data_IF_645234630505
#
_entry.id   IF_645234630505
#
_cell.length_a   1.000
_cell.length_b   1.000
_cell.length_c   1.000
_cell.angle_alpha   90.00
_cell.angle_beta   90.00
_cell.angle_gamma   90.00
#
_symmetry.space_group_name_H-M   'P 1'
#
loop_
_entity.id
_entity.type
_entity.pdbx_description
1 polymer ?
#
# COMPACT_ATOMS: atom_id res chain seq x y z
N UNK A 1 -23.79 2.36 -5.23
CA UNK A 1 -22.51 2.50 -5.29
C UNK A 1 -22.37 1.33 -5.67
N UNK A 2 -21.50 1.38 -6.96
CA UNK A 2 -20.59 0.51 -8.44
C UNK A 2 -19.35 1.17 -8.63
N UNK A 3 -18.33 0.61 -8.17
CA UNK A 3 -17.08 1.32 -8.73
C UNK A 3 -17.02 0.64 -9.82
N UNK A 4 -16.25 1.36 -11.04
CA UNK A 4 -15.59 0.78 -12.39
C UNK A 4 -14.83 -0.52 -12.17
N UNK A 5 -15.42 -1.56 -12.85
CA UNK A 5 -14.96 -2.61 -12.55
C UNK A 5 -15.62 -3.93 -11.68
N UNK A 6 -16.49 -3.39 -11.45
CA UNK A 6 -17.51 -4.20 -9.80
C UNK A 6 -18.68 -4.81 -10.71
N UNK A 7 -19.34 -5.59 -11.70
CA UNK A 7 -19.88 -5.79 -12.61
C UNK A 7 -20.46 -7.19 -12.42
N UNK A 8 -19.79 -8.36 -11.93
CA UNK A 8 -20.64 -9.50 -11.41
C UNK A 8 -21.39 -9.13 -9.67
N UNK A 9 -21.81 -9.86 -9.83
CA UNK A 9 -22.83 -10.36 -8.15
C UNK A 9 -21.43 -10.29 -7.50
N UNK A 10 -21.18 -11.77 -7.77
CA UNK A 10 -19.96 -11.58 -6.85
C UNK A 10 -19.32 -10.71 -5.90
N UNK A 11 -18.99 -10.07 -7.53
CA UNK A 11 -17.21 -8.70 -7.34
C UNK A 11 -18.28 -7.66 -6.34
N UNK A 12 -19.41 -7.40 -6.25
CA UNK A 12 -20.28 -6.66 -5.47
C UNK A 12 -20.35 -6.42 -4.03
N UNK A 13 -20.86 -8.27 -3.79
CA UNK A 13 -20.99 -8.53 -2.78
C UNK A 13 -19.48 -8.68 -1.85
N UNK A 14 -18.72 -8.92 -2.64
CA UNK A 14 -17.22 -8.99 -2.35
C UNK A 14 -17.07 -8.25 -2.01
N UNK A 15 -16.59 -7.33 -2.19
CA UNK A 15 -15.96 -5.59 -2.20
C UNK A 15 -17.13 -5.12 -0.85
N UNK A 16 -18.71 -5.13 -0.92
CA UNK A 16 -19.43 -4.71 0.32
C UNK A 16 -19.03 -5.21 1.48
N UNK A 17 -18.25 -6.86 1.46
CA UNK A 17 -18.31 -7.63 2.86
C UNK A 17 -16.93 -6.80 2.95
N UNK A 18 -16.11 -6.89 2.23
CA UNK A 18 -14.58 -6.14 2.27
C UNK A 18 -14.43 -5.15 3.22
N UNK A 19 -15.73 -3.68 2.40
CA UNK A 19 -15.60 -2.06 3.14
C UNK A 19 -16.48 -2.45 4.40
N UNK A 20 -17.35 -3.50 4.70
CA UNK A 20 -18.32 -3.66 6.23
C UNK A 20 -17.24 -3.99 7.17
N UNK A 21 -16.29 -5.03 6.56
CA UNK A 21 -14.87 -5.29 7.32
C UNK A 21 -14.52 -4.51 8.14
N UNK A 22 -13.71 -3.46 6.82
CA UNK A 22 -13.53 -2.20 7.77
C UNK A 22 -14.24 -1.57 8.81
N UNK A 23 -15.71 -1.17 8.71
CA UNK A 23 -16.57 -0.58 9.70
C UNK A 23 -16.26 -0.98 11.08
N UNK A 24 -16.40 -2.52 10.78
CA UNK A 24 -16.83 -3.37 11.84
C UNK A 24 -14.94 -3.27 13.07
N UNK A 25 -14.24 -3.49 12.12
CA UNK A 25 -12.75 -3.40 12.75
C UNK A 25 -11.76 -2.27 13.15
N UNK A 26 -12.86 -1.16 12.75
CA UNK A 26 -12.17 0.18 12.88
C UNK A 26 -11.54 0.79 11.54
N UNK A 27 -11.13 2.02 11.38
CA UNK A 27 -10.44 2.08 10.50
C UNK A 27 -8.88 1.76 10.49
N UNK A 28 -8.37 2.09 11.95
CA UNK A 28 -7.11 2.02 12.06
C UNK A 28 -6.22 0.61 11.99
N UNK A 29 -7.48 -0.65 11.86
CA UNK A 29 -7.15 -1.81 11.73
C UNK A 29 -6.34 -1.99 10.17
N UNK A 30 -6.71 -1.49 9.66
CA UNK A 30 -6.09 -1.62 8.25
C UNK A 30 -6.64 -2.95 7.67
N UNK A 31 -6.17 -3.93 6.80
CA UNK A 31 -6.21 -5.63 6.47
C UNK A 31 -5.59 -6.25 7.65
N UNK A 32 -5.80 -6.06 8.62
CA UNK A 32 -4.98 -6.62 10.20
C UNK A 32 -5.50 -7.60 10.75
N UNK A 33 -5.28 -8.53 11.55
CA UNK A 33 -5.98 -9.71 11.86
C UNK A 33 -7.54 -9.51 12.39
N UNK A 34 -7.53 -8.36 13.25
CA UNK A 34 -9.08 -7.73 13.50
C UNK A 34 -9.81 -8.01 12.29
N UNK A 35 -9.59 -7.12 11.35
CA UNK A 35 -10.24 -6.69 10.46
C UNK A 35 -10.47 -8.34 9.44
N UNK A 36 -9.44 -9.13 9.26
CA UNK A 36 -9.80 -10.62 8.81
C UNK A 36 -10.71 -11.08 9.83
N UNK A 37 -10.47 -11.33 11.13
CA UNK A 37 -11.30 -11.87 11.76
C UNK A 37 -13.11 -11.12 11.39
N UNK A 38 -13.47 -9.89 11.52
CA UNK A 38 -14.68 -9.33 10.88
C UNK A 38 -15.05 -9.94 9.51
N UNK A 39 -14.17 -10.45 8.79
CA UNK A 39 -14.02 -10.97 7.02
C UNK A 39 -14.50 -11.78 7.25
N UNK A 40 -14.24 -12.88 7.89
CA UNK A 40 -14.67 -14.29 8.63
C UNK A 40 -16.04 -14.23 9.02
N UNK A 41 -16.09 -13.32 9.92
CA UNK A 41 -17.56 -13.19 10.93
C UNK A 41 -18.89 -12.81 9.65
N UNK A 42 -18.32 -11.55 9.05
CA UNK A 42 -19.16 -11.72 7.86
C UNK A 42 -19.65 -12.32 6.62
N UNK A 43 -18.51 -13.50 6.50
CA UNK A 43 -18.90 -14.93 5.90
C UNK A 43 -18.25 -14.64 5.02
N UNK A 44 -17.10 -13.87 4.25
CA UNK A 44 -16.01 -13.65 3.31
C UNK A 44 -14.74 -14.51 4.25
N UNK A 45 -14.53 -15.52 3.88
CA UNK A 45 -13.52 -16.78 4.38
C UNK A 45 -12.41 -16.87 4.03
N UNK A 46 -11.61 -16.27 2.85
CA UNK A 46 -10.68 -15.66 1.85
C UNK A 46 -10.14 -14.35 1.83
N UNK A 47 -10.50 -13.79 2.18
CA UNK A 47 -9.95 -12.14 2.23
C UNK A 47 -8.92 -11.69 1.98
N UNK A 48 -8.58 -10.90 0.93
CA UNK A 48 -7.54 -10.40 0.17
C UNK A 48 -7.74 -8.68 0.47
N UNK A 49 -6.74 -8.31 0.76
CA UNK A 49 -6.35 -7.07 0.88
C UNK A 49 -6.18 -6.14 -0.57
N UNK A 50 -5.89 -6.92 -1.85
CA UNK A 50 -6.17 -6.75 -2.93
C UNK A 50 -7.90 -6.88 -3.20
N UNK A 51 -8.95 -5.81 -2.95
CA UNK A 51 -10.01 -6.56 -2.79
C UNK A 51 -11.09 -6.65 -3.79
N UNK A 52 -10.26 -6.81 -5.04
CA UNK A 52 -11.23 -7.19 -6.50
C UNK A 52 -11.25 -7.98 -7.52
N UNK A 53 -10.59 -9.58 -6.51
CA UNK A 53 -11.16 -10.73 -7.20
C UNK A 53 -11.80 -11.79 -6.04
N UNK A 54 -12.97 -11.14 -6.35
CA UNK A 54 -13.32 -12.68 -5.20
C UNK A 54 -14.21 -13.47 -6.58
N UNK A 55 -14.23 -14.61 -5.61
CA UNK A 55 -15.01 -15.85 -6.49
C UNK A 55 -16.08 -16.24 -5.40
N UNK A 56 -16.96 -17.47 -5.88
CA UNK A 56 -17.77 -18.17 -4.74
C UNK A 56 -17.28 -18.98 -4.17
N UNK A 57 -15.72 -19.09 -4.07
CA UNK A 57 -15.46 -20.07 -3.12
C UNK A 57 -14.81 -18.89 -1.93
N UNK A 58 -14.30 -17.85 -2.20
CA UNK A 58 -14.27 -16.12 -0.78
C UNK A 58 -15.28 -16.65 -0.29
N UNK A 59 -16.90 -17.06 0.08
CA UNK A 59 -18.21 -16.91 0.67
C UNK A 59 -18.09 -18.08 1.17
N UNK A 60 -18.93 -17.71 2.76
CA UNK A 60 -19.11 -18.92 3.74
C UNK A 60 -20.25 -19.92 3.16
N UNK A 61 -20.59 -21.26 2.74
CA UNK A 61 -21.34 -21.78 2.41
C UNK A 61 -22.91 -21.54 2.52
N UNK A 62 -23.25 -20.83 3.83
CA UNK A 62 -24.63 -20.63 3.56
C UNK A 62 -24.85 -19.48 3.03
N UNK A 63 -24.14 -18.26 3.38
CA UNK A 63 -23.78 -17.20 2.09
C UNK A 63 -23.89 -16.71 0.88
N UNK A 64 -23.05 -18.20 0.21
CA UNK A 64 -23.62 -18.33 -0.86
C UNK A 64 -24.77 -18.93 -1.22
N UNK A 65 -25.90 -19.06 -0.53
CA UNK A 65 -27.04 -19.65 -0.85
C UNK A 65 -28.21 -18.03 -0.45
N UNK A 66 -27.74 -17.70 0.30
CA UNK A 66 -28.38 -15.89 0.35
C UNK A 66 -28.09 -15.12 -0.43
N UNK A 67 -26.79 -15.32 -1.19
CA UNK A 67 -26.27 -14.58 -2.29
C UNK A 67 -26.86 -14.73 -3.45
N UNK A 68 -27.26 -15.88 -3.96
CA UNK A 68 -27.80 -16.55 -5.00
C UNK A 68 -29.02 -16.52 -4.81
N UNK A 69 -29.75 -16.50 -3.87
CA UNK A 69 -31.31 -15.99 -3.99
C UNK A 69 -31.64 -14.31 -4.09
N UNK A 70 -30.70 -13.34 -3.96
CA UNK A 70 -30.74 -12.03 -4.43
C UNK A 70 -31.41 -11.50 -5.81
N UNK A 71 -32.51 -11.17 -6.12
CA UNK A 71 -33.24 -10.84 -7.36
C UNK A 71 -32.62 -10.28 -8.44
N UNK A 72 -32.35 -10.96 -9.41
CA UNK A 72 -31.59 -9.60 -10.07
C UNK A 72 -32.21 -8.63 -10.61
N UNK A 73 -31.13 -7.04 -10.80
CA UNK A 73 -31.86 -5.66 -11.26
C UNK A 73 -32.56 -5.62 -12.53
N UNK A 74 -33.59 -5.88 -12.48
CA UNK A 74 -34.53 -5.16 -14.01
C UNK A 74 -34.19 -4.19 -14.68
N UNK A 75 -32.79 -2.97 -14.23
CA UNK A 75 -32.55 -1.84 -14.12
C UNK A 75 -30.75 -1.73 -14.34
N UNK A 76 -30.23 -1.64 -15.73
CA UNK A 76 -29.08 -1.26 -16.13
C UNK A 76 -28.66 -2.75 -16.28
N UNK A 77 -27.19 -2.59 -17.13
CA UNK A 77 -26.39 -3.90 -17.64
C UNK A 77 -24.96 -3.83 -16.83
N UNK A 78 -24.24 -4.64 -16.51
CA UNK A 78 -23.07 -4.52 -16.42
C UNK A 78 -22.12 -3.98 -17.02
N UNK A 79 -21.21 -2.88 -16.53
CA UNK A 79 -19.88 -2.89 -17.39
C UNK A 79 -18.93 -3.79 -17.98
N UNK A 80 -18.43 -5.01 -17.57
CA UNK A 80 -17.55 -6.03 -17.60
C UNK A 80 -18.12 -6.66 -18.93
N UNK A 81 -19.43 -6.81 -19.62
CA UNK A 81 -19.99 -7.61 -20.55
C UNK A 81 -19.26 -7.15 -21.52
N UNK A 82 -19.37 -5.51 -21.61
CA UNK A 82 -18.52 -4.47 -23.02
C UNK A 82 -17.09 -4.43 -22.83
N UNK A 83 -16.11 -4.33 -21.63
CA UNK A 83 -14.85 -4.29 -21.62
C UNK A 83 -14.55 -5.26 -22.45
N UNK A 84 -14.69 -6.78 -21.92
CA UNK A 84 -14.33 -8.00 -21.94
C UNK A 84 -14.52 -7.76 -24.01
N UNK A 85 -15.44 -7.88 -24.33
CA UNK A 85 -16.19 -8.04 -25.88
C UNK A 85 -14.82 -7.04 -26.61
N UNK A 86 -14.12 -6.14 -26.05
CA UNK A 86 -13.01 -5.17 -26.88
C UNK A 86 -11.69 -5.82 -26.29
N UNK A 87 -11.38 -7.02 -25.91
CA UNK A 87 -10.28 -7.36 -25.38
C UNK A 87 -9.61 -6.21 -24.47
N UNK A 88 -10.27 -5.75 -23.48
CA UNK A 88 -9.33 -4.78 -22.84
C UNK A 88 -9.70 -5.04 -21.06
N UNK A 89 -8.42 -5.96 -20.77
CA UNK A 89 -8.63 -6.36 -19.25
C UNK A 89 -8.20 -5.19 -18.40
N UNK A 90 -10.12 -5.08 -17.69
CA UNK A 90 -10.10 -4.31 -16.31
C UNK A 90 -8.49 -4.84 -15.59
N UNK A 91 -8.19 -3.94 -15.08
CA UNK A 91 -6.76 -4.10 -13.84
C UNK A 91 -7.62 -3.76 -12.75
N UNK A 92 -7.50 -4.69 -11.52
CA UNK A 92 -7.77 -4.57 -9.95
C UNK A 92 -6.81 -3.78 -9.29
N UNK A 93 -7.34 -2.34 -9.07
CA UNK A 93 -6.34 -1.91 -7.93
C UNK A 93 -6.57 -2.10 -6.97
N UNK A 94 -5.77 -2.39 -6.02
CA UNK A 94 -5.82 -3.46 -4.55
C UNK A 94 -6.53 -1.90 -3.45
N UNK A 95 -7.43 -2.47 -2.53
CA UNK A 95 -8.21 -1.39 -1.58
C UNK A 95 -6.62 -0.17 -1.05
N UNK A 96 -7.61 0.84 -1.21
CA UNK A 96 -6.72 1.90 -0.42
C UNK A 96 -6.16 1.90 1.38
N UNK A 97 -7.43 1.17 1.75
CA UNK A 97 -7.55 1.40 3.04
C UNK A 97 -6.60 0.20 3.84
N UNK A 98 -5.67 0.75 4.30
CA UNK A 98 -3.88 -0.53 4.18
C UNK A 98 -3.67 -0.54 3.21
N UNK A 99 -3.17 -0.09 2.15
CA UNK A 99 -2.21 0.72 1.43
C UNK A 99 -1.47 1.75 1.50
N UNK A 100 -1.04 2.29 2.63
CA UNK A 100 -0.74 3.74 2.55
C UNK A 100 -0.03 4.12 4.60
N UNK A 101 -0.30 2.94 5.45
CA UNK A 101 -0.15 3.41 6.85
C UNK A 101 1.16 2.79 6.89
N UNK A 102 2.07 2.25 5.94
CA UNK A 102 3.49 1.66 5.95
C UNK A 102 3.59 2.29 4.79
N UNK A 103 4.74 3.75 4.34
CA UNK A 103 5.11 4.17 2.98
C UNK A 103 4.76 3.41 2.10
N UNK A 104 4.19 4.27 1.01
CA UNK A 104 3.67 3.87 -0.32
C UNK A 104 4.36 3.36 -1.04
N UNK A 105 4.42 2.45 -1.50
CA UNK A 105 5.55 1.89 -2.75
C UNK A 105 5.26 2.11 -4.00
N UNK A 106 4.19 3.28 -3.79
CA UNK A 106 3.96 4.17 -4.77
C UNK A 106 5.60 4.69 -5.88
N UNK A 107 6.56 4.34 -5.57
CA UNK A 107 7.93 4.24 -6.04
C UNK A 107 8.60 2.86 -6.09
N UNK A 108 8.72 1.95 -5.73
CA UNK A 108 9.19 0.80 -5.85
C UNK A 108 9.91 0.71 -4.25
N UNK A 109 10.09 -0.90 -4.08
CA UNK A 109 11.11 -0.97 -2.63
C UNK A 109 12.21 -0.46 -3.13
N UNK A 110 12.35 0.62 -2.14
CA UNK A 110 13.78 1.36 -2.02
C UNK A 110 13.66 2.93 -2.01
N UNK A 111 12.38 3.23 -2.72
CA UNK A 111 12.14 4.55 -2.59
C UNK A 111 11.37 5.47 -1.20
N UNK A 112 12.46 4.96 -0.06
CA UNK A 112 12.97 6.41 0.46
C UNK A 112 14.23 7.00 -0.11
N UNK A 113 13.62 8.38 -0.21
CA UNK A 113 15.14 9.02 -0.43
C UNK A 113 15.72 8.94 0.61
N UNK A 114 16.93 8.16 0.27
CA UNK A 114 18.13 8.04 1.14
C UNK A 114 18.70 9.46 1.40
N UNK A 115 18.43 10.11 1.97
CA UNK A 115 18.78 11.18 2.25
C UNK A 115 20.23 11.33 2.93
N UNK A 116 21.33 11.65 2.63
CA UNK A 116 22.60 11.10 3.72
C UNK A 116 22.23 12.73 4.81
N UNK A 117 22.48 12.34 5.86
CA UNK A 117 22.74 12.86 7.15
C UNK A 117 24.58 13.76 6.74
N UNK A 118 24.53 14.42 6.85
CA UNK A 118 25.90 15.81 6.80
C UNK A 118 25.78 16.35 8.26
N UNK A 119 26.57 16.15 8.63
CA UNK A 119 27.29 17.20 9.99
C UNK A 119 28.59 18.02 10.06
N UNK A 120 28.49 19.05 10.56
CA UNK A 120 29.80 19.69 10.82
C UNK A 120 30.67 19.37 12.25
N UNK A 121 31.76 19.30 12.02
CA UNK A 121 32.50 18.84 13.03
C UNK A 121 33.06 19.77 14.15
N UNK A 122 32.74 21.01 13.93
CA UNK A 122 33.27 22.25 14.60
C UNK A 122 31.95 22.41 15.62
N UNK A 123 30.71 22.74 15.00
CA UNK A 123 29.45 23.35 15.86
C UNK A 123 28.31 21.77 15.60
N UNK A 124 28.26 20.95 15.01
CA UNK A 124 27.41 20.20 14.90
C UNK A 124 26.27 20.10 13.91
N UNK A 125 26.19 21.41 13.41
CA UNK A 125 24.97 21.85 12.61
C UNK A 125 25.16 20.86 11.67
N UNK A 126 23.44 20.15 11.16
CA UNK A 126 23.35 19.09 10.12
C UNK A 126 22.46 19.63 9.30
N UNK A 127 23.05 19.10 8.08
CA UNK A 127 22.18 19.05 6.95
C UNK A 127 22.11 17.76 6.38
N UNK A 128 20.26 17.03 5.54
CA UNK A 128 20.19 15.93 4.95
C UNK A 128 20.06 16.53 3.41
N UNK A 129 21.29 15.76 2.71
CA UNK A 129 21.15 16.12 1.34
C UNK A 129 20.96 14.50 0.22
N UNK A 130 20.85 14.90 -1.11
CA UNK A 130 21.08 13.39 -1.79
C UNK A 130 22.65 12.99 -2.13
N UNK A 131 22.51 11.73 -2.02
CA UNK A 131 23.96 11.31 -2.66
C UNK A 131 24.44 11.91 -3.92
N UNK A 132 23.52 12.42 -5.09
CA UNK A 132 23.71 13.41 -6.38
C UNK A 132 24.85 14.29 -5.75
N UNK A 133 24.00 14.86 -4.93
CA UNK A 133 24.61 16.32 -4.87
C UNK A 133 26.07 16.39 -3.63
N UNK A 134 26.20 15.49 -2.96
CA UNK A 134 27.29 15.41 -2.57
C UNK A 134 28.69 14.35 -3.16
N UNK A 135 27.94 13.85 -4.80
CA UNK A 135 29.24 13.56 -6.06
C UNK A 135 29.40 15.30 -6.10
N UNK A 136 28.95 15.99 -6.52
CA UNK A 136 29.07 17.62 -7.15
C UNK A 136 29.74 18.38 -6.01
N UNK A 137 29.84 18.25 -4.45
CA UNK A 137 30.52 18.81 -3.84
C UNK A 137 29.81 19.14 -1.86
N UNK A 138 30.68 19.31 -1.57
CA UNK A 138 30.43 18.79 0.52
C UNK A 138 29.28 20.24 0.55
N UNK A 139 28.16 20.11 1.36
CA UNK A 139 27.66 21.57 1.74
C UNK A 139 28.54 22.32 2.63
N UNK A 140 28.31 23.66 2.68
CA UNK A 140 29.20 24.42 4.09
C UNK A 140 28.29 24.67 4.90
N UNK A 141 28.91 24.52 6.29
CA UNK A 141 28.24 25.20 7.19
C UNK A 141 28.37 26.56 7.38
N UNK A 142 26.96 27.21 7.86
CA UNK A 142 26.55 28.45 7.87
C UNK A 142 27.83 29.38 8.77
N UNK A 143 28.42 29.02 9.64
CA UNK A 143 29.31 29.76 10.23
C UNK A 143 30.64 28.92 10.07
N UNK A 144 31.36 27.58 9.84
CA UNK A 144 32.12 27.09 9.55
C UNK A 144 32.88 26.69 8.33
N UNK A 145 33.20 25.82 8.22
CA UNK A 145 33.72 25.31 6.59
C UNK A 145 33.18 24.06 6.23
N UNK A 146 33.53 22.90 5.11
CA UNK A 146 32.89 22.09 4.79
C UNK A 146 32.12 20.93 5.62
N UNK A 147 31.37 20.01 5.46
CA UNK A 147 30.47 19.60 6.22
C UNK A 147 30.68 18.29 5.81
N UNK A 148 31.02 17.34 6.82
CA UNK A 148 31.32 15.89 6.81
C UNK A 148 30.09 15.03 6.66
N UNK A 149 29.65 13.70 5.62
CA UNK A 149 28.64 12.92 5.81
C UNK A 149 29.24 11.95 7.04
N UNK A 150 27.82 11.72 7.38
CA UNK A 150 27.99 10.84 8.18
C UNK A 150 28.26 9.05 8.15
N UNK A 151 28.03 9.15 6.76
CA UNK A 151 28.50 7.29 6.09
C UNK A 151 29.77 7.66 6.22
N UNK A 152 30.59 8.50 5.61
CA UNK A 152 32.23 8.91 5.91
C UNK A 152 33.00 8.51 7.75
N UNK A 153 31.96 8.84 8.15
CA UNK A 153 32.25 8.98 9.87
C UNK A 153 32.89 7.66 10.37
N UNK A 154 32.01 6.88 9.42
CA UNK A 154 31.73 5.33 10.29
C UNK A 154 33.11 4.80 9.20
N UNK A 155 33.35 5.33 7.95
CA UNK A 155 34.22 4.35 7.31
C UNK A 155 35.81 4.86 8.21
N UNK A 156 36.16 6.30 8.26
CA UNK A 156 37.31 6.75 8.83
C UNK A 156 37.49 5.83 10.46
N UNK A 157 36.77 5.65 11.55
CA UNK A 157 36.32 5.31 12.91
C UNK A 157 36.50 4.10 12.67
N UNK A 158 36.31 3.18 11.60
CA UNK A 158 36.97 1.39 11.05
C UNK A 158 38.53 1.46 11.34
N UNK A 159 38.82 2.74 10.31
CA UNK A 159 40.53 2.65 9.65
C UNK A 159 41.91 2.86 10.66
N UNK A 160 41.44 2.35 12.23
CA UNK A 160 42.40 2.16 12.89
C UNK A 160 43.07 0.88 12.86
N UNK A 161 43.69 0.56 11.88
CA UNK A 161 45.13 -0.53 11.97
C UNK A 161 45.45 -1.44 10.63
N UNK A 162 46.18 -0.95 10.38
CA UNK A 162 47.14 -2.27 9.39
C UNK A 162 46.98 -2.19 7.96
N UNK A 163 48.09 -2.04 6.92
CA UNK A 163 49.21 -1.82 7.30
C UNK A 163 50.20 -1.20 6.33
#
# INVERSE_FOLDING_TARGET
ICAFGESGLVQICGTTFHECAHVLAGHEAAHGPDWKAKCEYLGLVDAKASGHSYTWDTFAPDIRKLLKAIPKPKDGQPIEGLANRIGRKVVNRPCSHGIGSRGGKSRGVGSGSRMVKVSCLECGYTVRTSMKWLKVGLPRCPTHKEMTPDVLISAAMLGIGKA
#
